data_IF_088234271189
#
_entry.id   IF_088234271189
#
_cell.length_a   1.000
_cell.length_b   1.000
_cell.length_c   1.000
_cell.angle_alpha   90.00
_cell.angle_beta   90.00
_cell.angle_gamma   90.00
#
_symmetry.space_group_name_H-M   'P 1'
#
loop_
_entity.id
_entity.type
_entity.pdbx_description
1 polymer ?
#
# COMPACT_ATOMS: atom_id res chain seq x y z
N UNK A 1 -13.48 15.05 6.07
CA UNK A 1 -12.38 14.96 5.01
C UNK A 1 -11.70 13.26 5.60
N UNK A 2 -11.25 11.99 5.39
CA UNK A 2 -10.90 11.71 5.79
C UNK A 2 -9.39 11.41 5.90
N UNK A 3 -8.50 10.61 7.00
CA UNK A 3 -7.15 10.63 7.15
C UNK A 3 -6.99 9.54 7.99
N UNK A 4 -6.27 8.87 7.61
CA UNK A 4 -5.58 7.37 7.76
C UNK A 4 -3.71 7.90 8.79
N UNK A 5 -3.74 8.62 9.09
CA UNK A 5 -2.22 9.38 10.08
C UNK A 5 -2.50 10.46 10.78
N UNK A 6 -1.77 10.40 11.55
CA UNK A 6 -1.62 11.54 12.51
C UNK A 6 -1.14 12.84 12.35
N UNK A 7 -1.68 14.01 12.01
CA UNK A 7 -1.29 15.42 11.52
C UNK A 7 0.56 15.52 12.10
N UNK A 8 0.59 15.49 13.10
CA UNK A 8 1.96 15.76 14.23
C UNK A 8 2.68 15.21 13.54
N UNK A 9 3.05 14.13 13.36
CA UNK A 9 4.02 13.28 13.47
C UNK A 9 4.26 12.88 11.57
N UNK A 10 3.65 13.46 10.49
CA UNK A 10 3.37 13.61 9.07
C UNK A 10 4.76 13.64 8.22
N UNK A 11 5.29 15.24 8.85
CA UNK A 11 6.39 15.46 7.81
C UNK A 11 7.51 15.02 7.86
N UNK A 12 8.02 14.20 9.28
CA UNK A 12 8.78 13.55 9.75
C UNK A 12 8.62 11.86 8.94
N UNK A 13 7.69 11.73 9.24
CA UNK A 13 6.98 10.18 8.45
C UNK A 13 7.58 10.34 7.25
N UNK A 14 6.46 11.12 6.26
CA UNK A 14 6.80 11.51 5.04
C UNK A 14 8.14 11.30 4.26
N UNK A 15 9.33 11.91 4.91
CA UNK A 15 10.38 12.13 4.53
C UNK A 15 10.74 10.61 4.54
N UNK A 16 10.74 9.72 5.38
CA UNK A 16 11.08 8.49 5.33
C UNK A 16 10.28 7.43 4.96
N UNK A 17 9.40 7.67 4.65
CA UNK A 17 7.89 6.54 4.08
C UNK A 17 7.30 7.30 3.26
N UNK A 18 7.31 7.39 1.86
CA UNK A 18 6.07 7.36 0.86
C UNK A 18 4.70 6.91 0.84
N UNK A 19 4.38 5.70 1.67
CA UNK A 19 3.37 5.15 2.17
C UNK A 19 2.46 5.40 3.76
N UNK A 20 3.54 6.66 4.29
CA UNK A 20 3.54 7.03 5.64
C UNK A 20 1.66 7.45 5.87
N UNK A 21 1.07 7.74 4.53
CA UNK A 21 -0.16 7.85 5.52
C UNK A 21 -1.46 7.12 5.60
N UNK A 22 -1.22 5.39 5.15
CA UNK A 22 -1.54 4.23 5.07
C UNK A 22 -0.94 3.57 6.09
N UNK A 23 0.16 3.87 6.07
CA UNK A 23 1.07 2.84 6.91
C UNK A 23 0.63 1.93 7.93
N UNK A 24 -0.27 2.38 9.02
CA UNK A 24 -0.51 2.10 9.97
C UNK A 24 -1.76 0.61 10.00
N UNK A 25 -2.44 1.33 8.91
CA UNK A 25 -3.29 0.73 8.03
C UNK A 25 -3.00 -0.81 7.25
N UNK A 26 -2.27 -0.65 6.72
CA UNK A 26 -1.58 -1.67 5.53
C UNK A 26 -0.93 -2.72 6.65
N UNK A 27 0.10 -2.27 7.86
CA UNK A 27 0.83 -2.87 8.33
C UNK A 27 -0.27 -3.61 9.11
N UNK A 28 -1.21 -3.34 9.79
CA UNK A 28 -2.45 -4.17 10.88
C UNK A 28 -3.26 -4.84 9.52
N UNK A 29 -3.55 -4.88 8.30
CA UNK A 29 -3.81 -5.76 7.20
C UNK A 29 -3.33 -6.94 6.75
N UNK A 30 -1.73 -6.72 6.71
CA UNK A 30 -1.23 -7.14 6.31
C UNK A 30 -0.57 -8.59 7.49
N UNK A 31 -0.35 -7.99 8.66
CA UNK A 31 -0.59 -8.65 10.17
C UNK A 31 -1.86 -9.87 10.41
N UNK A 32 -3.04 -8.90 9.79
CA UNK A 32 -4.16 -10.31 9.67
C UNK A 32 -4.65 -11.31 9.05
N UNK A 33 -4.42 -11.09 7.79
CA UNK A 33 -4.24 -11.34 6.37
C UNK A 33 -4.04 -13.16 7.00
N UNK A 34 -2.63 -13.49 7.07
CA UNK A 34 -2.68 -14.94 7.37
C UNK A 34 -3.26 -15.65 8.58
N UNK A 35 -3.91 -15.25 9.47
CA UNK A 35 -4.78 -15.61 10.54
C UNK A 35 -5.88 -15.68 9.70
N UNK A 36 -6.79 -15.22 8.87
CA UNK A 36 -7.95 -15.71 8.04
C UNK A 36 -7.80 -16.57 7.02
N UNK A 37 -6.40 -16.76 6.54
CA UNK A 37 -6.92 -17.82 5.11
C UNK A 37 -5.08 -18.75 5.90
N UNK A 38 -5.33 -19.75 5.29
CA UNK A 38 -4.08 -21.25 5.29
C UNK A 38 -4.16 -21.83 4.01
N UNK A 39 -2.87 -20.77 3.31
CA UNK A 39 -3.11 -21.47 1.91
C UNK A 39 -2.27 -23.03 1.49
N UNK A 40 -2.67 -23.13 0.56
CA UNK A 40 -2.20 -24.94 0.17
C UNK A 40 -1.08 -24.69 -0.46
N UNK A 41 -0.35 -25.82 -0.89
CA UNK A 41 0.97 -25.86 -1.49
C UNK A 41 1.41 -24.73 -2.49
N UNK A 42 0.09 -24.86 -3.40
CA UNK A 42 -0.01 -24.23 -4.58
C UNK A 42 0.10 -22.35 -4.48
N UNK A 43 0.95 -21.78 -4.56
CA UNK A 43 0.25 -20.40 -4.18
C UNK A 43 1.50 -19.40 -5.12
N UNK A 44 0.87 -18.35 -5.76
CA UNK A 44 1.27 -17.82 -7.11
C UNK A 44 1.91 -16.23 -6.23
N UNK A 45 2.66 -15.55 -6.71
CA UNK A 45 3.01 -14.04 -5.93
C UNK A 45 3.07 -13.60 -8.20
N UNK A 46 2.12 -12.52 -8.12
CA UNK A 46 2.21 -11.36 -9.04
C UNK A 46 2.24 -10.40 -8.62
N UNK A 47 2.68 -8.90 -9.23
CA UNK A 47 2.20 -7.38 -9.05
C UNK A 47 1.08 -7.48 -10.04
N UNK A 48 0.22 -6.23 -9.00
CA UNK A 48 -0.63 -5.74 -9.34
C UNK A 48 -0.62 -3.99 -9.56
N UNK A 49 -1.01 -3.79 -11.04
CA UNK A 49 -0.88 -2.30 -11.73
C UNK A 49 -2.46 -1.54 -10.44
N UNK A 50 -2.27 -0.41 -9.84
CA UNK A 50 -3.54 0.14 -9.95
C UNK A 50 -3.52 1.14 -10.49
N UNK A 51 -4.76 1.86 -10.98
CA UNK A 51 -4.95 2.91 -12.26
C UNK A 51 -5.00 4.12 -11.15
N UNK A 52 -4.34 5.15 -10.90
CA UNK A 52 -3.83 6.44 -10.38
C UNK A 52 -3.99 7.73 -11.09
N UNK A 53 -4.53 8.59 -11.41
CA UNK A 53 -4.25 9.77 -12.47
C UNK A 53 -4.34 10.57 -11.36
N UNK A 54 -4.30 10.38 -10.21
CA UNK A 54 -3.13 11.79 -9.74
C UNK A 54 -1.82 11.78 -9.07
N UNK A 55 -1.52 12.73 -8.82
CA UNK A 55 -0.07 12.97 -8.21
C UNK A 55 0.16 11.83 -7.20
N UNK A 56 1.03 10.88 -7.82
CA UNK A 56 1.38 10.17 -6.16
C UNK A 56 2.75 9.61 -6.57
N UNK A 57 3.97 9.81 -4.94
CA UNK A 57 5.20 10.27 -5.31
C UNK A 57 5.71 8.93 -5.66
N UNK A 58 4.75 7.27 -5.80
CA UNK A 58 5.01 6.16 -6.05
C UNK A 58 4.60 5.34 -7.18
N UNK A 59 4.07 6.17 -7.95
CA UNK A 59 3.32 5.72 -9.38
C UNK A 59 4.19 5.20 -10.21
N UNK A 60 4.32 4.16 -10.98
CA UNK A 60 4.72 3.12 -11.80
C UNK A 60 4.00 3.78 -13.12
N UNK A 61 5.05 3.25 -14.04
CA UNK A 61 4.55 3.38 -15.40
C UNK A 61 4.75 1.82 -15.56
N UNK A 62 3.59 0.94 -15.85
CA UNK A 62 3.94 -0.12 -16.73
C UNK A 62 3.31 -0.32 -18.14
N UNK A 63 3.63 -0.02 -19.50
CA UNK A 63 2.77 -0.21 -20.83
C UNK A 63 2.12 -0.75 -21.02
N UNK A 64 2.52 -2.69 -20.42
CA UNK A 64 1.97 -3.73 -20.62
C UNK A 64 0.81 -4.28 -20.00
N UNK A 65 0.51 -3.46 -19.10
CA UNK A 65 -0.32 -3.66 -17.64
C UNK A 65 -1.69 -2.96 -18.19
N UNK A 66 -2.55 -3.38 -18.25
CA UNK A 66 -4.20 -2.56 -18.25
C UNK A 66 -3.99 -1.63 -16.88
N UNK A 67 -4.55 0.22 -17.22
CA UNK A 67 -4.43 0.81 -16.00
C UNK A 67 -6.08 1.10 -15.87
#
# INVERSE_FOLDING_TARGET
MIRFDDHSSRASRRSKDKLAAVRVIWNTWVKNLPKMYNPSENVTVDERLYPVKGRCQFRQYMPKKPA
#
